data_IF_140070055035
#
_entry.id   IF_140070055035
#
_cell.length_a   1.000
_cell.length_b   1.000
_cell.length_c   1.000
_cell.angle_alpha   90.00
_cell.angle_beta   90.00
_cell.angle_gamma   90.00
#
_symmetry.space_group_name_H-M   'P 1'
#
loop_
_entity.id
_entity.type
_entity.pdbx_description
1 polymer ?
#
# COMPACT_ATOMS: atom_id res chain seq x y z
N UNK A 1 22.12 -14.13 -15.00
CA UNK A 1 21.65 -13.68 -13.38
C UNK A 1 20.99 -12.37 -13.69
N UNK A 2 20.30 -11.72 -13.04
CA UNK A 2 20.07 -10.44 -12.95
C UNK A 2 20.85 -10.02 -11.90
N UNK A 3 21.45 -8.69 -12.35
CA UNK A 3 22.11 -7.70 -11.06
C UNK A 3 21.41 -7.53 -10.27
N UNK A 4 22.27 -8.25 -8.55
CA UNK A 4 22.07 -8.02 -6.87
C UNK A 4 20.99 -6.56 -7.12
N UNK A 5 20.13 -6.20 -6.86
CA UNK A 5 19.78 -4.64 -6.28
C UNK A 5 20.69 -4.50 -5.64
N UNK A 6 20.95 -2.89 -5.31
CA UNK A 6 22.07 -2.18 -4.69
C UNK A 6 21.09 -2.01 -2.85
N UNK A 7 21.94 -2.51 -2.14
CA UNK A 7 21.84 -2.39 -0.28
C UNK A 7 21.50 -1.29 0.04
N UNK A 8 20.37 -0.74 0.58
CA UNK A 8 20.22 0.14 1.13
C UNK A 8 20.07 0.33 2.90
N UNK A 9 20.35 0.93 3.95
CA UNK A 9 20.21 1.15 5.00
C UNK A 9 18.97 1.96 5.69
N UNK A 10 18.02 1.52 6.55
CA UNK A 10 17.33 1.85 7.43
C UNK A 10 17.62 2.42 8.57
N UNK A 11 17.94 3.48 9.54
CA UNK A 11 17.86 4.02 10.96
C UNK A 11 17.19 3.87 11.83
N UNK A 12 17.43 2.97 12.66
CA UNK A 12 15.47 2.67 13.17
C UNK A 12 15.51 4.16 14.62
N UNK A 13 14.96 4.51 14.91
CA UNK A 13 15.17 5.28 16.51
C UNK A 13 15.80 4.88 17.56
N UNK A 14 16.19 3.96 18.02
CA UNK A 14 17.58 3.73 18.33
C UNK A 14 18.88 3.34 17.91
N UNK A 15 18.86 3.55 17.31
CA UNK A 15 20.57 3.97 16.22
C UNK A 15 20.69 2.51 15.74
N UNK A 16 19.20 1.34 15.28
CA UNK A 16 20.00 -0.11 14.45
C UNK A 16 20.10 0.54 13.04
N UNK A 17 20.96 -0.03 11.68
CA UNK A 17 20.68 -0.38 10.77
C UNK A 17 20.20 -1.35 10.13
N UNK A 18 18.78 -1.27 9.60
CA UNK A 18 18.05 -2.22 9.13
C UNK A 18 18.61 -2.12 7.29
N UNK A 19 18.88 -3.61 6.96
CA UNK A 19 19.32 -3.62 5.23
C UNK A 19 18.25 -3.79 4.90
N UNK A 20 17.88 -3.47 3.41
CA UNK A 20 16.85 -3.42 2.91
C UNK A 20 17.10 -2.98 1.73
N UNK A 21 16.43 -4.09 0.28
CA UNK A 21 16.11 -3.74 -0.96
C UNK A 21 14.64 -3.54 -1.63
N UNK A 22 14.74 -2.34 -2.86
CA UNK A 22 13.74 -2.42 -3.24
C UNK A 22 13.85 -2.65 -4.79
N UNK A 23 12.84 -3.63 -5.11
CA UNK A 23 12.84 -4.14 -6.82
C UNK A 23 11.73 -3.61 -7.45
N UNK A 24 11.48 -3.32 -8.23
CA UNK A 24 10.64 -2.78 -9.58
C UNK A 24 9.99 -1.56 -8.88
N UNK A 25 9.08 -1.44 -10.39
CA UNK A 25 8.25 0.05 -9.78
C UNK A 25 6.92 -0.40 -10.14
N UNK A 26 6.49 -1.66 -9.61
CA UNK A 26 4.88 -2.13 -9.86
C UNK A 26 3.86 -1.31 -9.12
N UNK A 27 3.06 -0.88 -9.39
CA UNK A 27 2.32 -0.07 -8.59
C UNK A 27 2.11 -0.33 -6.70
N UNK A 28 1.84 -1.95 -6.52
CA UNK A 28 1.44 -2.14 -5.33
C UNK A 28 3.28 -2.06 -4.51
N UNK A 29 3.46 -1.50 -3.40
CA UNK A 29 4.15 -2.00 -2.50
C UNK A 29 4.05 -3.39 -1.86
N UNK A 30 5.06 -4.27 -1.88
CA UNK A 30 5.33 -6.08 -1.16
C UNK A 30 6.15 -6.18 -0.34
N UNK A 31 5.86 -6.20 0.78
CA UNK A 31 6.85 -6.85 1.68
C UNK A 31 6.82 -8.23 1.68
N UNK A 32 8.46 -8.86 1.10
CA UNK A 32 8.27 -10.23 1.57
C UNK A 32 9.34 -10.18 2.52
N UNK A 33 8.74 -11.51 3.78
CA UNK A 33 9.84 -12.16 4.81
C UNK A 33 9.80 -13.52 4.49
N UNK A 34 10.56 -14.35 4.03
CA UNK A 34 10.89 -15.56 4.38
C UNK A 34 11.11 -15.78 5.58
N UNK A 35 10.90 -17.25 6.08
CA UNK A 35 10.97 -17.85 7.02
C UNK A 35 12.87 -18.01 7.74
N UNK A 36 13.24 -18.21 6.60
CA UNK A 36 14.79 -18.44 6.67
C UNK A 36 15.36 -18.29 5.46
N UNK A 37 16.68 -18.00 5.55
CA UNK A 37 17.66 -17.06 4.59
C UNK A 37 17.71 -15.96 4.41
N UNK A 38 16.87 -15.32 5.64
CA UNK A 38 17.05 -13.50 5.59
C UNK A 38 18.37 -12.47 5.32
N UNK A 39 18.92 -12.92 4.12
CA UNK A 39 20.20 -11.89 3.70
C UNK A 39 19.98 -11.33 2.49
N UNK A 40 19.62 -10.31 2.25
CA UNK A 40 18.92 -9.18 1.23
C UNK A 40 20.22 -9.65 -0.13
N UNK A 41 21.51 -9.88 0.14
CA UNK A 41 22.49 -9.50 -1.12
C UNK A 41 22.52 -11.58 -1.61
N UNK A 42 22.35 -12.62 -1.03
CA UNK A 42 23.42 -13.47 -1.09
C UNK A 42 22.07 -14.31 -1.61
N UNK A 43 21.05 -14.13 -1.20
CA UNK A 43 19.47 -15.22 -1.62
C UNK A 43 19.20 -14.76 -3.16
N UNK A 44 19.96 -13.59 -3.71
CA UNK A 44 19.84 -13.57 -5.44
C UNK A 44 20.68 -14.77 -5.83
N UNK A 45 21.96 -15.47 -5.57
CA UNK A 45 22.60 -16.53 -5.52
C UNK A 45 22.09 -17.68 -5.68
N UNK A 46 20.95 -18.24 -5.37
CA UNK A 46 19.53 -19.01 -5.34
C UNK A 46 18.96 -19.15 -6.12
N UNK A 47 18.95 -19.79 -7.08
CA UNK A 47 18.04 -19.28 -8.26
C UNK A 47 16.42 -20.00 -7.94
N UNK A 48 16.33 -20.62 -6.93
CA UNK A 48 14.54 -20.93 -6.99
C UNK A 48 14.49 -19.76 -6.30
N UNK A 49 15.25 -18.44 -5.44
CA UNK A 49 14.29 -17.42 -4.87
C UNK A 49 14.75 -15.79 -5.95
N UNK A 50 15.92 -15.90 -6.71
CA UNK A 50 16.41 -15.20 -7.75
C UNK A 50 14.80 -15.19 -8.37
N UNK A 51 14.15 -16.57 -9.16
CA UNK A 51 13.06 -16.46 -9.87
C UNK A 51 11.61 -15.65 -9.06
N UNK A 52 12.23 -16.04 -7.99
CA UNK A 52 10.72 -15.83 -7.15
C UNK A 52 10.44 -14.36 -6.88
N UNK A 53 11.92 -13.74 -6.79
CA UNK A 53 11.65 -12.22 -6.76
C UNK A 53 11.94 -11.22 -7.99
N UNK A 54 12.16 -12.23 -9.04
CA UNK A 54 11.84 -10.97 -10.20
C UNK A 54 10.81 -12.12 -10.68
N UNK A 55 9.74 -12.64 -10.21
CA UNK A 55 8.42 -13.00 -10.61
C UNK A 55 7.27 -12.43 -9.82
N UNK A 56 7.50 -12.06 -8.43
CA UNK A 56 7.10 -10.69 -8.02
C UNK A 56 6.89 -9.03 -7.94
N UNK A 57 8.11 -8.80 -8.21
CA UNK A 57 8.38 -7.51 -8.45
C UNK A 57 8.09 -7.22 -10.22
N UNK A 58 7.85 -8.44 -10.68
CA UNK A 58 7.00 -7.97 -11.85
C UNK A 58 5.70 -7.05 -12.24
N UNK A 59 5.07 -7.45 -10.49
CA UNK A 59 3.66 -6.26 -10.61
C UNK A 59 3.58 -5.49 -9.47
N UNK A 60 4.78 -5.78 -8.88
CA UNK A 60 5.27 -5.15 -7.71
C UNK A 60 6.31 -4.17 -7.03
N UNK A 61 6.25 -2.94 -6.45
CA UNK A 61 7.63 -2.65 -6.02
C UNK A 61 7.56 -3.88 -4.69
N UNK A 62 8.83 -4.84 -5.41
CA UNK A 62 9.20 -5.74 -3.97
C UNK A 62 10.54 -5.28 -3.17
N UNK A 63 9.73 -5.47 -1.86
CA UNK A 63 10.77 -4.72 -0.64
C UNK A 63 11.24 -5.97 -0.04
N UNK A 64 12.21 -5.80 0.12
CA UNK A 64 13.46 -7.36 0.96
C UNK A 64 13.57 -6.95 2.10
N UNK A 65 13.64 -7.05 3.47
CA UNK A 65 14.40 -6.28 4.49
C UNK A 65 15.27 -7.82 5.06
N UNK A 66 16.45 -7.49 5.96
CA UNK A 66 16.71 -8.16 7.06
C UNK A 66 16.42 -7.93 7.93
N UNK A 67 15.73 -8.68 8.97
CA UNK A 67 15.36 -8.43 10.53
C UNK A 67 16.75 -8.43 11.16
N UNK A 68 16.24 -7.55 11.79
CA UNK A 68 17.63 -6.86 12.88
C UNK A 68 18.35 -8.25 13.70
N UNK A 69 19.71 -8.08 13.52
CA UNK A 69 20.53 -9.15 14.04
C UNK A 69 20.87 -10.46 13.18
N UNK A 70 20.04 -10.16 12.10
CA UNK A 70 20.36 -11.27 10.68
C UNK A 70 20.84 -10.53 9.59
N UNK A 71 21.75 -11.20 8.62
CA UNK A 71 21.89 -10.45 7.34
C UNK A 71 22.98 -9.81 7.51
N UNK A 72 22.50 -8.45 6.85
CA UNK A 72 23.73 -7.25 6.80
C UNK A 72 22.96 -6.22 8.12
N UNK A 73 21.60 -6.21 8.55
CA UNK A 73 21.20 -5.86 9.39
C UNK A 73 21.93 -6.09 10.58
N UNK A 74 22.46 -4.89 11.67
CA UNK A 74 22.84 -4.66 12.98
C UNK A 74 21.97 -5.38 13.67
N UNK A 75 22.32 -5.98 15.10
CA UNK A 75 21.86 -6.14 16.38
C UNK A 75 22.69 -7.65 17.24
N UNK A 76 22.35 -7.21 18.81
CA UNK A 76 23.35 -8.41 19.71
C UNK A 76 22.34 -9.64 19.81
N UNK A 77 20.76 -9.33 19.68
CA UNK A 77 19.96 -10.32 19.87
C UNK A 77 19.05 -10.87 18.83
N UNK A 78 18.02 -11.74 19.02
CA UNK A 78 16.54 -11.73 17.78
C UNK A 78 15.63 -11.07 18.40
N UNK A 79 15.09 -10.26 17.53
CA UNK A 79 14.31 -9.04 18.07
C UNK A 79 12.73 -9.66 18.11
N UNK A 80 12.00 -9.35 19.14
CA UNK A 80 10.77 -9.78 19.34
C UNK A 80 9.70 -9.03 18.84
N UNK A 81 8.70 -9.68 18.69
CA UNK A 81 7.59 -9.53 16.96
C UNK A 81 7.14 -7.59 17.41
N UNK A 82 7.50 -6.95 18.26
CA UNK A 82 6.97 -5.59 18.75
C UNK A 82 8.43 -4.94 17.86
N UNK A 83 9.59 -5.50 18.48
CA UNK A 83 10.90 -4.93 18.00
C UNK A 83 10.56 -5.33 16.05
N UNK A 84 10.28 -6.21 15.67
CA UNK A 84 10.34 -6.69 13.96
C UNK A 84 9.38 -5.78 13.50
N UNK A 85 8.26 -5.09 14.50
CA UNK A 85 7.05 -4.17 13.48
C UNK A 85 7.72 -2.82 13.62
N UNK A 86 8.52 -2.30 14.59
CA UNK A 86 8.82 -1.13 14.47
C UNK A 86 10.27 -1.27 13.30
N UNK A 87 11.00 -1.71 13.21
CA UNK A 87 12.03 -1.29 12.49
C UNK A 87 11.28 -2.00 10.86
N UNK A 88 9.91 -3.06 10.54
CA UNK A 88 9.68 -2.81 9.31
C UNK A 88 8.90 -1.13 8.68
N UNK A 89 8.01 -0.68 10.26
CA UNK A 89 7.56 0.74 10.02
C UNK A 89 8.80 1.68 9.42
N UNK A 90 10.31 1.47 9.91
CA UNK A 90 11.29 2.00 10.01
C UNK A 90 11.57 2.11 8.49
N UNK A 91 11.25 0.78 7.84
CA UNK A 91 12.14 0.65 6.53
C UNK A 91 10.95 1.30 5.54
N UNK A 92 9.51 1.02 6.09
CA UNK A 92 8.14 1.40 5.08
C UNK A 92 8.54 2.95 5.04
N UNK A 93 8.89 3.46 6.03
CA UNK A 93 8.66 5.18 6.35
C UNK A 93 9.96 5.64 5.17
N UNK A 94 11.13 4.65 5.46
CA UNK A 94 12.56 5.73 4.65
C UNK A 94 12.47 5.49 3.31
N UNK A 95 11.67 4.42 2.62
CA UNK A 95 11.39 4.16 1.14
C UNK A 95 10.15 5.37 0.79
N UNK A 96 9.66 5.62 1.82
CA UNK A 96 8.27 6.73 1.79
C UNK A 96 6.69 6.07 1.21
N UNK A 97 6.76 4.69 1.25
CA UNK A 97 5.52 3.25 1.24
C UNK A 97 4.72 3.94 2.58
N UNK A 98 3.47 4.67 1.78
CA UNK A 98 2.25 4.69 2.79
C UNK A 98 1.83 3.50 3.29
N UNK A 99 1.35 2.49 2.23
CA UNK A 99 1.02 1.51 2.55
C UNK A 99 0.96 0.43 1.92
N UNK A 100 1.11 -1.14 2.45
CA UNK A 100 2.04 -2.01 1.93
C UNK A 100 1.47 -3.65 1.57
N UNK A 101 1.34 -4.05 1.01
CA UNK A 101 0.95 -5.62 0.92
C UNK A 101 1.96 -6.82 1.79
N UNK A 102 1.58 -6.85 2.41
CA UNK A 102 2.70 -8.49 3.24
C UNK A 102 2.21 -9.63 2.92
N UNK A 103 3.82 -10.14 3.00
CA UNK A 103 3.42 -11.49 2.18
C UNK A 103 4.89 -12.34 3.06
N UNK A 104 4.05 -12.92 4.04
CA UNK A 104 4.70 -13.15 5.61
C UNK A 104 4.96 -15.32 4.98
N UNK A 105 5.94 -16.01 5.02
CA UNK A 105 6.00 -17.07 5.05
C UNK A 105 6.47 -17.81 6.74
N UNK A 106 4.81 -19.10 6.70
CA UNK A 106 5.59 -19.81 8.39
C UNK A 106 5.70 -18.54 9.33
N UNK A 107 6.10 -18.34 10.40
CA UNK A 107 6.34 -17.77 11.20
C UNK A 107 6.23 -16.06 10.97
N UNK A 108 6.82 -16.05 9.58
CA UNK A 108 6.93 -14.22 9.46
C UNK A 108 5.72 -13.33 9.22
N UNK A 109 4.90 -14.47 9.16
CA UNK A 109 3.34 -13.83 8.79
C UNK A 109 2.83 -13.73 10.62
N UNK A 110 3.20 -14.20 11.52
CA UNK A 110 2.77 -13.76 12.62
C UNK A 110 3.73 -12.38 13.07
N UNK A 111 4.51 -12.02 12.56
CA UNK A 111 4.61 -10.69 12.95
C UNK A 111 3.92 -9.12 11.98
N UNK A 112 4.23 -10.17 10.76
CA UNK A 112 3.09 -9.29 10.09
C UNK A 112 1.86 -8.90 10.26
N UNK A 113 1.49 -10.43 11.11
CA UNK A 113 0.07 -10.08 11.69
C UNK A 113 -0.47 -9.12 12.84
N UNK A 114 0.76 -9.16 13.90
CA UNK A 114 0.99 -7.94 14.81
C UNK A 114 1.43 -6.93 13.93
N UNK A 115 2.33 -6.53 13.17
CA UNK A 115 2.47 -5.42 12.71
C UNK A 115 0.38 -5.08 11.97
N UNK A 116 0.15 -5.45 11.24
CA UNK A 116 -1.22 -4.93 10.65
C UNK A 116 -2.22 -4.67 11.61
N UNK A 117 -1.59 -5.25 12.76
CA UNK A 117 -3.02 -5.14 13.75
C UNK A 117 -3.08 -3.67 14.74
N UNK A 118 -1.72 -3.62 14.93
CA UNK A 118 -0.79 -2.12 15.81
C UNK A 118 -1.05 -1.20 14.44
N UNK A 119 -0.84 -1.05 13.30
CA UNK A 119 -0.83 -0.27 12.12
C UNK A 119 -1.59 0.06 10.92
N UNK A 120 -3.01 -0.72 11.31
CA UNK A 120 -3.85 -1.06 10.51
C UNK A 120 -3.64 -0.02 9.06
N UNK A 121 -3.27 1.50 9.38
CA UNK A 121 -3.64 2.01 7.97
C UNK A 121 -2.43 2.15 7.27
N UNK A 122 -1.35 1.62 7.52
CA UNK A 122 0.13 0.68 7.00
C UNK A 122 -0.15 -0.49 6.31
N UNK A 123 -1.23 -1.12 6.16
CA UNK A 123 -1.42 -2.64 5.33
C UNK A 123 -3.00 -2.63 4.47
N UNK A 124 -2.63 -2.77 2.90
CA UNK A 124 -3.29 -3.08 2.46
C UNK A 124 -3.81 -4.32 2.60
N UNK A 125 -3.05 -5.26 2.16
CA UNK A 125 -2.92 -6.83 3.08
C UNK A 125 -2.06 -7.85 2.94
N UNK A 126 -2.65 -8.69 4.46
CA UNK A 126 -1.76 -9.60 4.35
C UNK A 126 -1.68 -10.90 3.72
N UNK A 127 -0.67 -11.74 2.61
CA UNK A 127 -0.89 -12.79 2.63
C UNK A 127 0.11 -13.65 3.10
N UNK A 128 -0.58 -14.91 3.72
CA UNK A 128 0.49 -15.60 4.72
C UNK A 128 0.68 -17.24 4.20
N UNK A 129 2.07 -17.22 3.54
CA UNK A 129 2.14 -18.88 3.30
C UNK A 129 2.19 -19.69 3.81
N UNK A 130 1.82 -20.90 4.25
CA UNK A 130 1.94 -21.77 5.18
C UNK A 130 1.67 -21.55 7.00
N UNK A 131 0.21 -20.71 6.79
CA UNK A 131 -0.13 -20.10 8.32
C UNK A 131 0.50 -20.10 9.59
N UNK A 132 1.54 -19.94 10.18
CA UNK A 132 2.03 -20.74 11.43
C UNK A 132 1.22 -19.31 12.61
N UNK A 133 0.40 -19.43 13.30
CA UNK A 133 0.00 -18.36 14.50
C UNK A 133 1.38 -18.57 15.76
N UNK A 134 1.15 -19.87 16.04
CA UNK A 134 2.11 -20.07 17.14
C UNK A 134 2.47 -21.63 16.99
N UNK A 135 3.83 -21.61 17.79
CA UNK A 135 4.37 -22.84 17.61
C UNK A 135 4.03 -24.13 19.17
N UNK A 136 3.52 -23.17 19.87
CA UNK A 136 3.26 -23.18 20.91
C UNK A 136 1.96 -24.81 20.97
N UNK A 137 2.77 -26.05 21.71
CA UNK A 137 1.68 -26.84 21.85
C UNK A 137 0.29 -26.67 22.61
N UNK A 138 -0.72 -26.95 21.90
CA UNK A 138 -2.40 -26.38 22.89
C UNK A 138 -3.00 -27.59 22.43
N UNK A 139 -4.19 -28.05 23.12
CA UNK A 139 -5.02 -28.97 22.85
C UNK A 139 -6.18 -28.44 21.58
N UNK A 140 -6.16 -27.33 21.46
CA UNK A 140 -6.25 -26.21 20.28
C UNK A 140 -5.66 -25.93 19.07
N UNK A 141 -4.26 -26.49 19.21
CA UNK A 141 -3.12 -26.35 18.32
C UNK A 141 -2.47 -27.70 18.63
N UNK A 142 -2.61 -28.80 18.22
CA UNK A 142 -1.91 -30.00 18.26
C UNK A 142 -0.62 -30.21 17.78
N UNK A 143 -0.60 -29.66 16.42
CA UNK A 143 0.45 -29.30 15.76
C UNK A 143 1.53 -28.87 16.43
N UNK A 144 1.44 -27.76 17.23
CA UNK A 144 2.83 -26.86 18.12
C UNK A 144 3.48 -28.25 19.12
N UNK A 145 4.44 -27.89 19.39
CA UNK A 145 5.33 -28.28 19.98
C UNK A 145 5.69 -27.97 21.58
N UNK A 146 6.33 -28.75 22.26
CA UNK A 146 6.11 -28.52 23.89
C UNK A 146 7.65 -28.10 24.21
N UNK A 147 7.54 -27.27 25.59
CA UNK A 147 8.96 -26.60 25.86
C UNK A 147 9.97 -27.26 25.28
N UNK A 148 10.13 -28.57 25.51
CA UNK A 148 11.02 -29.68 25.26
C UNK A 148 11.91 -29.73 23.89
N UNK A 149 10.59 -29.73 23.92
CA UNK A 149 10.93 -30.39 22.32
C UNK A 149 11.43 -28.76 21.42
N UNK A 150 11.00 -28.03 21.38
CA UNK A 150 11.80 -26.31 21.62
C UNK A 150 12.84 -26.08 21.64
N UNK A 151 13.39 -26.58 23.00
CA UNK A 151 15.12 -26.84 23.48
C UNK A 151 15.46 -27.22 22.60
N UNK A 152 15.01 -28.71 22.30
CA UNK A 152 16.15 -29.89 21.58
C UNK A 152 15.96 -29.01 20.58
N UNK A 153 15.21 -28.78 19.46
CA UNK A 153 15.45 -27.71 18.27
C UNK A 153 16.15 -27.08 18.45
N UNK A 154 16.30 -25.73 19.29
CA UNK A 154 17.36 -24.78 19.49
C UNK A 154 18.68 -24.85 19.38
N UNK A 155 18.50 -26.28 20.30
CA UNK A 155 19.95 -27.29 20.58
C UNK A 155 20.71 -27.33 19.47
N UNK A 156 19.87 -28.20 18.77
CA UNK A 156 20.31 -29.05 17.29
C UNK A 156 20.25 -27.60 16.37
N UNK A 157 19.86 -26.73 16.42
CA UNK A 157 19.76 -25.72 15.04
C UNK A 157 21.14 -25.18 15.42
N UNK A 158 21.67 -24.83 16.65
CA UNK A 158 22.84 -24.26 17.36
C UNK A 158 23.83 -25.18 16.94
N UNK A 159 24.01 -26.15 17.01
CA UNK A 159 25.50 -27.46 17.03
C UNK A 159 25.56 -27.59 15.68
N UNK A 160 24.44 -27.41 14.65
CA UNK A 160 24.31 -27.85 13.38
C UNK A 160 23.98 -26.78 12.61
N UNK A 161 24.23 -25.66 12.74
CA UNK A 161 23.70 -24.19 11.72
C UNK A 161 25.05 -23.77 10.96
N UNK A 162 24.23 -23.97 9.49
CA UNK A 162 25.31 -24.01 8.46
C UNK A 162 25.71 -25.04 8.35
N UNK A 163 25.57 -26.23 8.06
CA UNK A 163 25.91 -27.71 8.31
C UNK A 163 25.08 -28.30 7.04
N UNK A 164 25.19 -29.39 6.57
CA UNK A 164 24.99 -30.15 4.91
C UNK A 164 23.56 -30.82 5.69
N UNK A 165 23.98 -31.19 6.79
CA UNK A 165 23.47 -32.31 7.58
C UNK A 165 22.19 -31.88 8.55
N UNK A 166 22.11 -30.38 8.69
CA UNK A 166 21.14 -29.69 8.69
C UNK A 166 20.28 -28.87 7.81
N UNK A 167 20.71 -28.71 6.83
CA UNK A 167 20.32 -28.50 5.54
C UNK A 167 19.14 -29.43 5.07
N UNK A 168 20.21 -30.56 4.85
CA UNK A 168 18.96 -31.85 4.43
C UNK A 168 18.08 -32.66 5.37
N UNK A 169 18.15 -32.18 6.65
CA UNK A 169 16.98 -32.03 7.82
C UNK A 169 15.82 -31.15 6.97
N UNK A 170 15.98 -30.10 6.86
CA UNK A 170 15.22 -29.27 6.45
C UNK A 170 14.49 -29.29 5.14
N UNK A 171 15.46 -29.66 4.14
CA UNK A 171 14.84 -30.47 2.81
C UNK A 171 14.22 -31.59 2.82
N UNK A 172 14.49 -32.06 3.69
CA UNK A 172 13.29 -34.08 3.86
C UNK A 172 11.83 -33.14 4.64
N UNK A 173 11.92 -32.00 5.05
CA UNK A 173 10.44 -31.82 5.73
C UNK A 173 10.14 -31.06 4.77
N UNK A 174 10.28 -29.76 3.96
CA UNK A 174 9.98 -28.69 3.48
C UNK A 174 10.30 -28.81 1.92
N UNK A 175 11.42 -29.69 1.40
CA UNK A 175 11.48 -29.87 -0.16
C UNK A 175 12.16 -31.65 -0.51
N UNK A 176 10.93 -32.79 -0.21
CA UNK A 176 11.95 -33.75 -0.36
C UNK A 176 13.04 -34.40 -1.11
N UNK A 177 12.31 -34.21 -2.51
CA UNK A 177 12.81 -34.31 -3.22
C UNK A 177 14.19 -33.49 -4.06
N UNK A 178 14.52 -32.63 -3.46
CA UNK A 178 15.86 -32.26 -3.03
C UNK A 178 16.76 -32.35 -2.01
N UNK A 179 16.32 -33.03 -1.07
CA UNK A 179 17.03 -33.79 -0.02
C UNK A 179 18.27 -33.92 -0.21
N UNK A 180 18.80 -34.82 -1.37
CA UNK A 180 19.98 -35.57 -1.51
C UNK A 180 20.71 -34.52 -2.82
N UNK A 181 20.92 -33.50 -2.75
CA UNK A 181 20.82 -32.97 -3.77
C UNK A 181 22.00 -32.06 -2.74
N UNK A 182 23.58 -32.73 -3.07
CA UNK A 182 25.04 -32.06 -2.12
C UNK A 182 25.21 -31.04 -2.17
N UNK A 183 24.95 -30.22 -3.97
CA UNK A 183 25.30 -28.93 -4.49
C UNK A 183 24.48 -27.94 -3.81
N UNK A 184 23.07 -28.22 -3.96
CA UNK A 184 21.96 -27.41 -3.05
C UNK A 184 22.17 -27.60 -1.70
N UNK A 185 22.78 -28.25 -1.03
CA UNK A 185 23.28 -28.55 0.26
C UNK A 185 24.25 -27.71 0.77
N UNK A 186 25.18 -27.42 0.05
CA UNK A 186 26.71 -27.02 -0.05
C UNK A 186 26.16 -25.04 0.16
N UNK A 187 25.05 -25.03 -1.27
CA UNK A 187 24.41 -23.39 -1.14
C UNK A 187 24.33 -23.07 -0.27
N UNK A 188 23.17 -23.78 0.02
CA UNK A 188 21.97 -23.41 1.37
C UNK A 188 22.87 -23.13 2.90
N UNK A 189 23.75 -24.51 3.17
CA UNK A 189 24.71 -24.35 4.29
C UNK A 189 25.34 -23.03 4.35
N UNK A 190 25.72 -22.75 3.19
CA UNK A 190 26.45 -21.09 2.86
C UNK A 190 25.69 -20.20 3.46
N UNK A 191 24.10 -19.88 2.81
CA UNK A 191 23.38 -18.97 3.21
C UNK A 191 22.97 -19.02 4.47
N UNK A 192 23.28 -20.07 4.95
CA UNK A 192 22.35 -20.00 6.72
C UNK A 192 23.32 -19.50 7.36
N UNK A 193 25.16 -19.67 6.75
CA UNK A 193 25.97 -19.19 7.93
C UNK A 193 26.04 -17.39 7.57
N UNK A 194 25.81 -16.70 6.21
CA UNK A 194 25.28 -15.71 6.12
C UNK A 194 23.97 -15.10 6.47
N UNK A 195 23.18 -15.79 7.23
CA UNK A 195 22.20 -15.15 7.64
C UNK A 195 22.27 -15.15 9.33
N UNK A 196 22.84 -15.89 9.70
CA UNK A 196 22.36 -15.51 11.55
C UNK A 196 23.70 -16.53 11.91
N UNK A 197 24.47 -15.65 13.07
CA UNK A 197 25.43 -16.99 13.92
C UNK A 197 24.65 -18.16 14.65
N UNK A 198 25.38 -19.06 14.85
CA UNK A 198 24.83 -20.53 15.43
C UNK A 198 23.80 -19.79 16.73
N UNK A 199 24.20 -18.90 17.64
CA UNK A 199 23.80 -18.30 18.98
C UNK A 199 22.52 -17.80 18.69
N UNK A 200 22.50 -16.99 17.38
CA UNK A 200 21.21 -16.13 17.30
C UNK A 200 20.05 -17.16 16.73
N UNK A 201 20.66 -17.92 15.71
CA UNK A 201 19.41 -18.64 15.56
C UNK A 201 18.96 -19.84 16.84
N UNK A 202 19.89 -20.18 18.33
CA UNK A 202 19.47 -20.63 18.92
C UNK A 202 17.89 -19.73 19.82
N UNK A 203 18.63 -18.57 19.63
CA UNK A 203 17.07 -17.25 19.87
C UNK A 203 16.26 -17.35 19.26
N UNK A 204 16.31 -17.31 17.50
CA UNK A 204 15.24 -17.42 16.87
C UNK A 204 14.33 -18.31 17.05
N UNK A 205 14.52 -19.49 17.50
CA UNK A 205 13.28 -20.79 17.98
C UNK A 205 13.28 -20.41 19.15
N UNK A 206 13.89 -19.86 20.19
CA UNK A 206 14.00 -19.85 22.04
C UNK A 206 12.20 -18.25 21.47
N UNK A 207 12.61 -16.86 20.71
CA UNK A 207 11.29 -16.27 20.73
C UNK A 207 10.44 -16.72 19.47
N UNK A 208 10.70 -17.18 19.21
CA UNK A 208 9.31 -18.33 18.03
C UNK A 208 8.80 -19.45 18.75
N UNK A 209 9.21 -19.80 19.65
CA UNK A 209 8.48 -20.66 20.60
C UNK A 209 7.49 -20.22 21.83
N UNK A 210 8.18 -18.91 22.22
CA UNK A 210 7.08 -18.37 22.45
C UNK A 210 6.20 -17.30 21.71
N UNK A 211 6.10 -17.26 20.85
CA UNK A 211 5.26 -16.19 19.87
C UNK A 211 4.29 -17.41 19.76
N UNK A 212 2.93 -16.08 20.06
CA UNK A 212 1.30 -16.55 19.54
C UNK A 212 0.45 -15.32 19.49
N UNK A 213 0.12 -15.17 17.94
CA UNK A 213 -0.69 -14.39 17.62
C UNK A 213 -1.89 -14.62 17.57
N UNK A 214 -2.62 -15.96 17.65
CA UNK A 214 -3.72 -16.06 17.87
C UNK A 214 -4.76 -15.17 17.77
N UNK A 215 -4.51 -14.56 19.38
CA UNK A 215 -4.91 -13.94 19.95
C UNK A 215 -5.39 -12.48 19.33
N UNK A 216 -5.00 -11.61 18.56
CA UNK A 216 -4.55 -10.78 17.87
C UNK A 216 -5.53 -10.70 16.36
N UNK A 217 -5.21 -12.48 15.91
CA UNK A 217 -6.19 -12.49 14.54
C UNK A 217 -7.45 -11.81 14.75
N UNK A 218 -8.34 -12.01 15.43
CA UNK A 218 -9.78 -11.46 15.31
C UNK A 218 -9.59 -9.99 14.78
N UNK A 219 -8.88 -9.55 15.07
CA UNK A 219 -8.16 -7.59 15.24
C UNK A 219 -8.17 -7.50 14.06
N UNK A 220 -7.74 -8.03 13.10
CA UNK A 220 -7.03 -7.55 11.58
C UNK A 220 -8.02 -7.22 10.69
N UNK A 221 -7.60 -6.02 10.27
CA UNK A 221 -8.52 -5.14 9.36
C UNK A 221 -7.84 -5.05 8.29
N UNK A 222 -7.13 -5.56 7.54
CA UNK A 222 -7.10 -5.70 6.01
C UNK A 222 -7.13 -7.11 5.71
N UNK A 223 -7.68 -7.05 4.03
CA UNK A 223 -7.62 -8.34 3.58
C UNK A 223 -7.15 -9.37 3.63
N UNK A 224 -7.12 -10.41 4.00
CA UNK A 224 -5.72 -11.73 4.63
C UNK A 224 -5.92 -12.92 3.22
N UNK A 225 -5.14 -13.36 2.79
CA UNK A 225 -5.14 -14.60 1.71
C UNK A 225 -3.98 -15.04 2.40
N UNK A 226 -4.42 -16.86 2.88
CA UNK A 226 -4.02 -17.48 3.56
C UNK A 226 -3.46 -19.06 2.51
N UNK A 227 -2.54 -18.97 1.94
CA UNK A 227 -2.35 -20.15 1.19
C UNK A 227 -1.41 -21.54 1.54
N UNK A 228 -1.86 -22.43 1.23
CA UNK A 228 -1.44 -23.70 1.77
C UNK A 228 -1.44 -25.03 -0.05
N UNK A 229 -1.19 -26.15 0.29
CA UNK A 229 -1.37 -26.99 -0.61
C UNK A 229 -2.47 -28.16 -0.04
N UNK A 230 -2.86 -28.33 -1.30
CA UNK A 230 -3.95 -29.89 -0.64
C UNK A 230 -3.36 -30.60 -0.15
N UNK A 231 -2.08 -31.19 -0.62
CA UNK A 231 -1.59 -32.80 -0.25
C UNK A 231 -0.91 -32.22 1.15
N UNK A 232 -0.90 -31.27 1.73
CA UNK A 232 -0.18 -31.13 2.74
C UNK A 232 -0.98 -31.43 4.46
N UNK A 233 -1.53 -32.45 4.75
CA UNK A 233 -3.05 -32.97 5.55
C UNK A 233 -2.61 -31.87 7.04
N UNK A 234 -1.10 -32.07 7.51
CA UNK A 234 -0.88 -30.93 9.15
C UNK A 234 -0.81 -29.30 8.76
N UNK A 235 0.03 -29.36 7.66
CA UNK A 235 0.05 -28.02 7.59
C UNK A 235 -0.95 -27.54 7.25
N UNK A 236 -1.79 -27.92 6.30
CA UNK A 236 -3.48 -27.47 5.41
C UNK A 236 -4.06 -27.17 6.65
N UNK A 237 -4.27 -28.02 8.08
CA UNK A 237 -4.98 -28.06 9.06
C UNK A 237 -4.38 -26.36 10.06
N UNK A 238 -3.04 -26.31 10.30
CA UNK A 238 -2.33 -25.23 10.82
C UNK A 238 -2.78 -23.94 9.86
N UNK A 239 -2.87 -23.59 8.78
CA UNK A 239 -3.33 -22.55 7.70
C UNK A 239 -5.12 -22.31 7.60
N UNK A 240 -5.75 -23.81 7.78
CA UNK A 240 -7.44 -23.84 8.11
C UNK A 240 -7.50 -22.86 9.49
N UNK A 241 -6.48 -23.11 10.54
CA UNK A 241 -6.69 -22.72 11.58
C UNK A 241 -6.21 -21.41 11.40
N UNK A 242 -5.50 -20.91 11.11
CA UNK A 242 -4.96 -19.29 10.88
C UNK A 242 -6.36 -18.51 10.07
N UNK A 243 -6.97 -19.44 9.04
CA UNK A 243 -7.69 -18.44 8.24
C UNK A 243 -9.11 -18.42 9.20
N UNK A 244 -9.56 -19.38 9.93
CA UNK A 244 -10.98 -19.65 10.86
C UNK A 244 -10.98 -18.47 12.22
N UNK A 245 -9.47 -17.76 12.27
CA UNK A 245 -9.46 -17.36 13.19
C UNK A 245 -9.91 -15.38 12.30
N UNK A 246 -9.56 -14.95 11.36
CA UNK A 246 -9.17 -13.89 10.78
C UNK A 246 -10.70 -13.63 10.26
N UNK A 247 -11.45 -12.55 10.67
CA UNK A 247 -13.13 -12.25 9.85
C UNK A 247 -12.49 -12.14 7.96
N UNK A 248 -13.04 -12.68 7.25
CA UNK A 248 -13.23 -12.22 6.17
C UNK A 248 -11.45 -12.88 5.42
N UNK A 249 -11.08 -13.77 6.02
CA UNK A 249 -9.77 -14.47 4.74
C UNK A 249 -9.79 -15.81 4.28
N UNK A 250 -9.45 -15.19 2.96
CA UNK A 250 -9.66 -16.44 2.17
C UNK A 250 -8.58 -17.70 2.35
N UNK A 251 -8.73 -18.67 1.76
CA UNK A 251 -7.52 -20.07 2.02
C UNK A 251 -7.50 -20.38 0.48
N UNK A 252 -6.71 -20.33 0.03
CA UNK A 252 -5.96 -20.90 -1.21
C UNK A 252 -5.23 -21.93 -1.27
N UNK A 253 -5.85 -23.25 -2.35
CA UNK A 253 -4.90 -24.48 -1.49
C UNK A 253 -4.87 -24.78 -3.53
N UNK A 254 -3.38 -24.84 -3.02
CA UNK A 254 -2.64 -25.14 -4.27
C UNK A 254 -2.07 -26.34 -4.79
N UNK A 255 -2.32 -26.87 -5.79
CA UNK A 255 -1.83 -27.93 -6.42
C UNK A 255 -0.22 -28.71 -6.27
N UNK A 256 -0.02 -29.85 -6.14
CA UNK A 256 1.81 -30.14 -6.36
C UNK A 256 2.27 -30.69 -5.15
N UNK A 257 3.62 -30.38 -5.32
CA UNK A 257 4.37 -31.06 -3.64
C UNK A 257 4.21 -29.85 -2.85
N UNK A 258 3.98 -30.38 -1.51
CA UNK A 258 3.73 -28.84 -0.96
C UNK A 258 5.23 -28.43 0.00
N UNK A 259 6.11 -28.33 -1.03
CA UNK A 259 7.46 -27.45 -0.55
C UNK A 259 7.01 -26.15 -0.03
N UNK A 260 8.31 -26.06 0.42
CA UNK A 260 8.35 -24.69 1.09
C UNK A 260 8.84 -23.26 0.15
N UNK A 261 8.64 -22.11 0.04
CA UNK A 261 8.22 -20.99 -0.66
C UNK A 261 9.29 -21.19 -1.99
N UNK A 262 10.52 -21.46 -1.73
CA UNK A 262 11.08 -21.38 -3.01
C UNK A 262 11.37 -22.59 -4.34
N UNK A 263 10.58 -23.86 -3.68
CA UNK A 263 11.02 -24.76 -4.03
C UNK A 263 9.76 -25.47 -4.59
N UNK A 264 8.26 -24.70 -4.27
CA UNK A 264 7.12 -25.30 -4.71
C UNK A 264 6.89 -24.97 -5.93
N UNK A 265 5.60 -25.01 -6.34
CA UNK A 265 5.09 -24.06 -7.19
C UNK A 265 5.06 -22.64 -7.55
N UNK A 266 5.95 -21.77 -7.63
CA UNK A 266 6.25 -20.50 -7.37
C UNK A 266 5.44 -19.92 -8.58
N UNK A 267 4.91 -20.38 -9.83
CA UNK A 267 4.43 -19.67 -10.88
C UNK A 267 2.88 -19.67 -10.43
N UNK A 268 2.15 -20.73 -10.19
CA UNK A 268 1.08 -20.56 -9.03
C UNK A 268 0.80 -19.77 -7.74
N UNK A 269 1.66 -19.83 -6.81
CA UNK A 269 1.59 -19.07 -5.79
C UNK A 269 1.75 -17.25 -6.22
N UNK A 270 2.57 -17.06 -7.30
CA UNK A 270 2.62 -15.47 -7.54
C UNK A 270 1.27 -15.06 -7.88
N UNK A 271 0.50 -16.05 -9.17
CA UNK A 271 -0.29 -15.44 -9.20
C UNK A 271 -2.00 -15.49 -8.74
N UNK A 272 -1.53 -16.08 -7.52
CA UNK A 272 -2.22 -16.28 -6.44
C UNK A 272 -1.97 -14.71 -5.61
N UNK A 273 -1.18 -14.68 -5.71
CA UNK A 273 -0.70 -13.48 -4.71
C UNK A 273 -0.57 -11.95 -5.43
N UNK A 274 -0.48 -11.99 -6.94
CA UNK A 274 -0.86 -10.89 -7.53
C UNK A 274 -2.00 -10.74 -7.63
N UNK A 275 -3.03 -11.27 -7.74
CA UNK A 275 -4.03 -11.35 -8.39
C UNK A 275 -5.14 -10.97 -7.08
N UNK A 276 -4.64 -10.98 -5.87
CA UNK A 276 -5.15 -10.75 -4.45
C UNK A 276 -4.98 -9.64 -4.07
N UNK A 277 -3.36 -9.24 -3.84
CA UNK A 277 -3.12 -7.69 -4.16
C UNK A 277 -3.23 -6.84 -5.13
N UNK A 278 -3.45 -7.14 -6.09
CA UNK A 278 -4.28 -6.29 -7.04
C UNK A 278 -5.77 -5.93 -6.66
N UNK A 279 -6.18 -6.97 -7.25
CA UNK A 279 -8.00 -6.64 -6.33
C UNK A 279 -8.01 -5.78 -5.22
N UNK A 280 -7.28 -6.40 -3.94
CA UNK A 280 -7.19 -5.57 -3.00
C UNK A 280 -7.29 -4.28 -3.22
N UNK A 281 -6.01 -3.83 -3.63
CA UNK A 281 -5.66 -2.61 -3.90
C UNK A 281 -6.90 -1.59 -5.16
N UNK A 282 -7.44 -2.37 -5.63
CA UNK A 282 -8.76 -2.10 -6.57
C UNK A 282 -9.55 -1.69 -5.83
N UNK A 283 -9.99 -2.03 -4.95
CA UNK A 283 -11.19 -2.27 -3.59
C UNK A 283 -10.72 -0.88 -2.91
N UNK A 284 -9.12 -0.62 -2.26
CA UNK A 284 -8.80 0.55 -1.46
C UNK A 284 -8.61 1.94 -2.36
N UNK A 285 -8.49 1.86 -3.66
CA UNK A 285 -8.39 2.99 -4.21
C UNK A 285 -9.86 3.48 -5.21
N UNK A 286 -11.06 2.41 -4.68
CA UNK A 286 -12.69 2.90 -5.04
C UNK A 286 -13.31 3.41 -3.78
N UNK A 287 -12.25 3.72 -2.31
CA UNK A 287 -13.08 4.47 -1.44
C UNK A 287 -13.32 6.11 -2.21
N UNK A 288 -14.67 5.76 -2.43
CA UNK A 288 -15.34 7.07 -2.94
C UNK A 288 -15.56 8.06 -1.45
N UNK A 289 -15.36 9.40 -1.75
CA UNK A 289 -15.85 10.36 -0.14
C UNK A 289 -16.57 11.51 -1.28
N UNK A 290 -17.62 11.63 -0.71
CA UNK A 290 -18.25 12.81 -1.19
C UNK A 290 -17.87 14.01 -0.95
N UNK A 291 -17.57 14.81 -2.24
CA UNK A 291 -16.21 16.01 -2.11
C UNK A 291 -17.64 16.80 -2.90
N UNK A 292 -17.22 18.23 -3.01
CA UNK A 292 -17.69 19.57 -3.60
C UNK A 292 -16.44 19.80 -4.51
N UNK A 293 -16.52 19.64 -5.89
CA UNK A 293 -15.37 20.76 -6.47
C UNK A 293 -15.67 22.13 -7.64
N UNK A 294 -14.55 22.82 -7.41
CA UNK A 294 -14.75 24.09 -7.88
C UNK A 294 -13.58 24.18 -9.08
N UNK A 295 -14.05 24.27 -10.30
CA UNK A 295 -13.28 24.77 -11.10
C UNK A 295 -13.30 26.12 -11.68
N UNK A 296 -12.29 26.99 -12.16
CA UNK A 296 -12.15 28.20 -12.09
C UNK A 296 -11.29 28.16 -13.75
N UNK A 297 -11.56 29.28 -14.44
CA UNK A 297 -10.65 29.53 -15.83
C UNK A 297 -10.87 30.98 -15.91
N UNK A 298 -10.01 31.42 -16.74
CA UNK A 298 -9.76 33.05 -16.96
C UNK A 298 -10.34 32.98 -18.07
N UNK A 299 -12.08 34.24 -18.82
CA UNK A 299 -11.87 34.45 -19.73
C UNK A 299 -11.56 35.01 -21.02
N UNK A 300 -11.00 34.38 -22.10
CA UNK A 300 -10.10 34.91 -22.98
C UNK A 300 -8.92 35.28 -22.29
N UNK A 301 -8.68 33.92 -22.18
CA UNK A 301 -6.94 34.05 -21.81
C UNK A 301 -6.16 34.32 -22.75
N UNK A 302 -6.12 33.60 -23.82
CA UNK A 302 -5.21 32.98 -25.21
C UNK A 302 -5.57 34.49 -25.78
N UNK A 303 -6.55 34.69 -26.10
CA UNK A 303 -7.02 36.30 -26.54
C UNK A 303 -5.81 37.49 -25.59
N UNK A 304 -6.27 37.71 -24.67
CA UNK A 304 -5.83 38.62 -23.86
C UNK A 304 -4.45 38.23 -23.57
N UNK A 305 -3.38 37.39 -23.91
CA UNK A 305 -2.26 36.79 -23.53
C UNK A 305 -1.77 37.28 -24.85
N UNK A 306 -2.78 37.36 -25.62
CA UNK A 306 -1.73 37.64 -27.36
C UNK A 306 -1.88 39.15 -27.68
N UNK A 307 -2.68 39.89 -26.88
CA UNK A 307 -2.66 41.41 -26.83
C UNK A 307 -1.64 42.24 -26.24
N UNK A 308 -1.52 41.57 -24.80
CA UNK A 308 -1.24 42.33 -23.42
C UNK A 308 0.41 41.76 -23.82
N UNK A 309 0.75 40.66 -24.15
CA UNK A 309 2.63 39.71 -24.64
C UNK A 309 2.55 39.42 -23.04
N UNK A 310 3.40 38.29 -23.54
CA UNK A 310 4.07 36.99 -22.53
C UNK A 310 4.01 37.75 -20.70
N UNK A 311 4.97 39.09 -21.02
CA UNK A 311 5.65 39.24 -19.41
C UNK A 311 4.50 39.95 -18.47
N UNK A 312 3.16 41.35 -19.30
CA UNK A 312 2.59 41.66 -18.47
C UNK A 312 1.08 40.41 -18.33
N UNK A 313 1.09 39.53 -19.27
CA UNK A 313 0.17 38.38 -18.83
C UNK A 313 0.54 37.43 -17.80
N UNK A 314 1.85 37.27 -17.62
CA UNK A 314 2.68 36.64 -16.55
C UNK A 314 2.47 37.62 -15.17
N UNK A 315 2.16 38.55 -15.09
CA UNK A 315 2.22 39.69 -14.20
C UNK A 315 0.53 39.27 -13.36
N UNK A 316 -0.56 39.65 -14.62
CA UNK A 316 -2.02 39.43 -14.67
C UNK A 316 -2.48 37.66 -13.82
N UNK A 317 -1.52 37.09 -14.42
CA UNK A 317 -1.99 35.70 -14.37
C UNK A 317 -1.39 35.44 -12.27
N UNK A 318 0.11 35.89 -12.18
CA UNK A 318 0.58 35.88 -10.77
C UNK A 318 -0.95 36.29 -9.94
N UNK A 319 -1.33 38.08 -10.42
CA UNK A 319 -2.11 38.24 -9.23
C UNK A 319 -3.06 37.44 -9.30
N UNK A 320 -4.08 36.55 -10.27
CA UNK A 320 -5.05 36.03 -10.30
C UNK A 320 -4.99 34.85 -9.33
N UNK A 321 -3.26 34.38 -9.40
CA UNK A 321 -3.14 32.98 -8.33
C UNK A 321 -3.39 33.42 -6.84
N UNK A 322 -3.21 34.43 -6.72
CA UNK A 322 -2.62 35.22 -5.26
C UNK A 322 -4.35 35.13 -4.41
N UNK A 323 -4.79 35.77 -5.53
CA UNK A 323 -6.90 36.05 -5.23
C UNK A 323 -7.16 35.06 -4.91
N UNK A 324 -6.87 34.20 -5.81
CA UNK A 324 -7.38 32.89 -5.36
C UNK A 324 -6.96 32.04 -3.94
N UNK A 325 -5.95 31.91 -3.76
CA UNK A 325 -5.25 31.02 -2.85
C UNK A 325 -5.73 31.71 -1.58
N UNK A 326 -5.83 32.87 -1.66
CA UNK A 326 -6.31 33.84 -0.45
C UNK A 326 -7.63 33.92 -0.64
N UNK A 327 -8.55 33.13 -1.15
CA UNK A 327 -10.51 32.63 -1.37
C UNK A 327 -10.05 31.66 -0.52
N UNK A 328 -9.20 30.56 -1.08
CA UNK A 328 -9.15 29.34 -1.01
C UNK A 328 -9.00 29.02 0.64
N UNK A 329 -8.10 30.16 1.02
CA UNK A 329 -7.82 29.58 2.66
C UNK A 329 -8.49 30.57 3.25
N UNK A 330 -9.28 31.41 3.09
CA UNK A 330 -10.41 31.85 3.52
C UNK A 330 -11.37 31.28 3.85
N UNK A 331 -12.42 30.39 3.10
CA UNK A 331 -13.11 29.55 2.93
C UNK A 331 -13.05 28.21 2.76
N UNK A 332 -11.88 27.12 3.70
CA UNK A 332 -11.48 26.16 3.45
C UNK A 332 -11.70 25.50 2.75
N UNK A 333 -10.59 25.90 1.68
CA UNK A 333 -10.75 24.84 0.36
C UNK A 333 -8.86 24.67 0.27
N UNK A 334 -8.87 23.39 -0.52
CA UNK A 334 -7.72 22.54 -0.49
C UNK A 334 -7.81 22.68 -2.35
N UNK A 335 -6.45 23.49 -2.79
CA UNK A 335 -5.99 23.52 -3.99
C UNK A 335 -5.14 22.16 -4.28
N UNK A 336 -5.61 21.66 -5.42
CA UNK A 336 -5.54 19.99 -5.95
C UNK A 336 -4.59 20.39 -7.10
N UNK A 337 -4.90 21.15 -8.05
CA UNK A 337 -4.12 21.44 -9.15
C UNK A 337 -4.08 22.86 -9.53
N UNK A 338 -2.83 23.38 -11.08
CA UNK A 338 -3.41 24.48 -11.39
C UNK A 338 -2.89 23.91 -13.02
N UNK A 339 -3.63 24.26 -13.91
CA UNK A 339 -3.63 24.54 -15.22
C UNK A 339 -3.25 25.64 -15.80
N UNK A 340 -2.17 26.18 -16.54
CA UNK A 340 -1.92 27.69 -16.39
C UNK A 340 -2.88 28.60 -16.09
N UNK A 341 -3.87 29.29 -16.33
CA UNK A 341 -4.75 30.29 -15.63
C UNK A 341 -6.14 29.56 -15.36
N UNK A 342 -6.53 28.39 -15.18
CA UNK A 342 -7.39 27.60 -14.65
C UNK A 342 -7.02 26.92 -13.14
N UNK A 343 -7.49 26.67 -11.92
CA UNK A 343 -7.61 25.78 -10.72
C UNK A 343 -9.00 25.04 -10.57
N UNK A 344 -7.95 24.06 -10.15
CA UNK A 344 -8.80 23.06 -9.20
C UNK A 344 -8.77 23.00 -7.85
N UNK A 345 -9.77 22.93 -7.12
CA UNK A 345 -9.58 22.93 -5.89
C UNK A 345 -11.25 22.21 -4.80
N UNK A 346 -10.66 21.67 -3.89
CA UNK A 346 -11.99 20.75 -3.58
C UNK A 346 -12.20 21.52 -2.29
N UNK A 347 -13.72 21.09 -1.61
CA UNK A 347 -14.07 21.56 -0.21
C UNK A 347 -15.30 20.28 0.17
N UNK A 348 -14.78 19.90 1.73
CA UNK A 348 -16.35 19.10 2.19
C UNK A 348 -17.71 19.65 2.49
N UNK A 349 -17.76 21.35 2.18
CA UNK A 349 -19.38 21.86 1.85
C UNK A 349 -19.50 22.84 0.68
N UNK A 350 -20.64 22.18 -0.16
CA UNK A 350 -21.24 23.22 -1.07
C UNK A 350 -21.41 24.89 -1.20
N UNK A 351 -22.36 24.91 0.23
CA UNK A 351 -22.20 26.14 0.47
C UNK A 351 -20.64 27.36 0.39
N UNK A 352 -19.94 26.54 1.33
CA UNK A 352 -18.80 27.47 1.37
C UNK A 352 -18.06 27.56 -0.11
N UNK A 353 -17.89 26.20 -0.99
CA UNK A 353 -17.71 26.52 -2.68
C UNK A 353 -18.55 27.65 -3.17
N UNK A 354 -19.49 27.86 -2.38
CA UNK A 354 -20.54 28.56 -3.81
C UNK A 354 -19.65 30.35 -3.09
N UNK A 355 -19.38 30.48 -2.07
CA UNK A 355 -19.19 31.52 -1.44
C UNK A 355 -17.50 32.16 -1.78
N UNK A 356 -16.98 31.13 -1.60
CA UNK A 356 -15.54 31.02 -1.99
C UNK A 356 -15.35 31.65 -3.81
N UNK A 357 -16.21 30.61 -5.04
CA UNK A 357 -16.09 30.76 -5.67
C UNK A 357 -16.49 32.52 -6.27
N UNK A 358 -17.82 33.10 -5.62
CA UNK A 358 -18.55 34.44 -5.42
C UNK A 358 -17.18 35.23 -5.29
N UNK A 359 -16.70 35.17 -4.26
CA UNK A 359 -15.51 35.89 -3.51
C UNK A 359 -14.30 35.88 -4.66
N UNK A 360 -14.36 35.12 -5.27
CA UNK A 360 -13.00 34.80 -6.63
C UNK A 360 -13.68 36.09 -7.45
N UNK A 361 -15.01 35.33 -8.32
CA UNK A 361 -15.64 36.30 -9.58
C UNK A 361 -15.37 38.06 -8.69
N UNK A 362 -15.72 38.34 -7.89
CA UNK A 362 -15.80 39.70 -7.28
C UNK A 362 -14.06 40.13 -6.91
N UNK A 363 -13.11 39.52 -6.48
CA UNK A 363 -12.18 40.52 -6.63
C UNK A 363 -11.35 40.08 -7.95
N UNK A 364 -11.59 39.34 -8.87
CA UNK A 364 -10.49 39.33 -9.73
C UNK A 364 -11.09 40.42 -10.76
N UNK A 365 -11.98 41.08 -10.83
CA UNK A 365 -12.37 41.94 -11.39
C UNK A 365 -11.58 43.18 -10.94
N UNK A 366 -11.55 43.52 -10.02
CA UNK A 366 -10.31 44.54 -9.57
C UNK A 366 -9.48 44.68 -10.29
N UNK A 367 -8.68 43.12 -10.97
CA UNK A 367 -7.14 43.38 -11.47
C UNK A 367 -7.42 43.18 -13.49
N UNK A 368 -8.87 43.73 -13.71
CA UNK A 368 -9.53 43.61 -15.11
C UNK A 368 -9.63 42.29 -15.74
N UNK A 369 -9.84 41.60 -15.29
CA UNK A 369 -10.30 40.11 -15.79
C UNK A 369 -11.20 39.93 -15.43
N UNK A 370 -11.96 38.63 -15.69
CA UNK A 370 -12.94 37.95 -15.41
C UNK A 370 -12.82 36.50 -15.49
N UNK A 371 -13.39 35.84 -14.64
CA UNK A 371 -13.62 34.26 -14.90
C UNK A 371 -14.63 33.32 -14.94
N UNK A 372 -14.68 32.32 -14.99
CA UNK A 372 -15.77 31.12 -15.23
C UNK A 372 -15.37 30.45 -13.83
N UNK A 373 -16.45 30.04 -13.19
CA UNK A 373 -16.53 28.85 -12.78
C UNK A 373 -17.81 27.99 -12.33
N UNK A 374 -17.52 26.81 -12.33
CA UNK A 374 -18.48 25.76 -12.21
C UNK A 374 -18.12 24.99 -10.83
N UNK A 375 -19.09 24.00 -10.52
CA UNK A 375 -19.65 23.83 -9.41
C UNK A 375 -20.19 22.34 -9.25
N UNK A 376 -19.63 21.36 -8.40
CA UNK A 376 -20.28 20.10 -8.56
C UNK A 376 -20.40 19.24 -7.36
N UNK A 377 -21.24 18.61 -6.52
CA UNK A 377 -20.94 18.01 -5.45
C UNK A 377 -21.56 16.11 -5.95
N UNK A 378 -20.30 15.43 -5.89
CA UNK A 378 -20.36 14.31 -6.37
C UNK A 378 -19.44 12.95 -5.37
N UNK A 379 -19.57 11.41 -5.64
CA UNK A 379 -18.30 10.77 -5.15
C UNK A 379 -17.21 11.07 -6.27
N UNK A 380 -16.23 11.15 -5.21
CA UNK A 380 -14.80 11.43 -5.59
C UNK A 380 -13.79 10.36 -5.09
N UNK A 381 -12.84 9.37 -6.15
CA UNK A 381 -12.14 8.80 -5.72
C UNK A 381 -10.97 9.29 -5.39
N UNK A 382 -9.85 9.27 -4.09
CA UNK A 382 -8.99 9.42 -3.44
C UNK A 382 -7.82 8.79 -4.24
N UNK A 383 -6.75 9.34 -5.25
CA UNK A 383 -5.89 8.80 -5.84
C UNK A 383 -4.55 9.12 -5.39
N UNK A 384 -4.07 8.54 -4.90
CA UNK A 384 -2.46 9.33 -4.38
C UNK A 384 -2.58 10.83 -3.90
N UNK A 385 -3.68 10.94 -2.74
CA UNK A 385 -4.01 12.33 -2.37
C UNK A 385 -4.96 13.39 -2.74
N UNK A 386 -5.08 12.94 -4.47
CA UNK A 386 -6.07 14.15 -4.91
C UNK A 386 -6.75 13.49 -5.15
N UNK A 387 -8.04 13.88 -5.22
CA UNK A 387 -9.25 14.33 -5.67
C UNK A 387 -9.25 13.58 -7.43
N UNK A 388 -10.28 12.52 -7.46
CA UNK A 388 -10.50 12.25 -9.06
C UNK A 388 -11.69 11.53 -9.24
N UNK A 389 -11.93 11.08 -10.25
CA UNK A 389 -13.04 10.39 -10.66
C UNK A 389 -14.34 11.53 -11.57
N UNK A 390 -15.73 10.93 -11.75
CA UNK A 390 -16.23 11.52 -12.32
C UNK A 390 -16.59 12.70 -12.06
N UNK A 391 -17.08 12.91 -10.83
CA UNK A 391 -17.08 14.50 -10.02
C UNK A 391 -16.39 15.63 -10.42
N UNK A 392 -14.92 15.28 -10.58
CA UNK A 392 -14.12 16.04 -11.19
C UNK A 392 -14.08 16.56 -12.79
N UNK A 393 -14.69 15.09 -13.12
CA UNK A 393 -15.09 15.52 -14.83
C UNK A 393 -16.16 16.29 -14.97
N UNK A 394 -17.00 15.81 -14.29
CA UNK A 394 -18.63 16.95 -14.11
C UNK A 394 -18.18 18.27 -13.82
N UNK A 395 -17.35 18.78 -12.87
CA UNK A 395 -16.86 20.13 -12.18
C UNK A 395 -15.94 20.87 -13.24
N UNK A 396 -15.51 20.32 -14.19
CA UNK A 396 -14.50 20.72 -15.01
C UNK A 396 -15.10 21.47 -16.20
N UNK A 397 -16.20 20.00 -16.61
CA UNK A 397 -17.38 20.64 -17.88
C UNK A 397 -18.33 21.66 -17.53
N UNK A 398 -18.68 21.98 -15.87
CA UNK A 398 -19.92 22.85 -15.94
C UNK A 398 -18.88 23.84 -16.17
N UNK A 399 -17.65 24.19 -15.42
CA UNK A 399 -16.97 25.38 -15.71
C UNK A 399 -16.65 25.76 -16.74
N UNK A 400 -16.77 24.97 -18.46
CA UNK A 400 -16.50 25.15 -19.41
C UNK A 400 -17.49 25.65 -20.22
N UNK A 401 -18.68 25.79 -20.10
CA UNK A 401 -20.20 25.90 -20.15
C UNK A 401 -20.52 27.42 -19.27
N UNK A 402 -19.76 27.92 -18.09
CA UNK A 402 -19.99 28.80 -17.81
C UNK A 402 -19.60 30.37 -18.58
N UNK A 403 -20.21 31.27 -18.43
CA UNK A 403 -20.28 32.12 -19.33
C UNK A 403 -19.00 33.21 -18.73
N UNK A 404 -18.42 34.20 -18.67
CA UNK A 404 -17.91 35.30 -18.47
C UNK A 404 -19.06 35.61 -16.29
N UNK A 405 -17.64 35.63 -15.64
CA UNK A 405 -18.23 36.37 -14.48
C UNK A 405 -19.25 35.10 -13.92
N UNK A 406 -20.18 34.30 -14.67
CA UNK A 406 -20.93 33.37 -14.48
C UNK A 406 -20.12 32.38 -13.32
N UNK A 407 -21.11 31.60 -11.95
CA UNK A 407 -20.43 30.55 -11.38
C UNK A 407 -21.79 29.58 -11.55
N UNK A 408 -21.65 28.63 -12.21
CA UNK A 408 -22.73 27.63 -12.32
C UNK A 408 -22.17 26.32 -11.51
N UNK A 409 -23.95 26.13 -11.13
CA UNK A 409 -23.37 24.67 -10.34
C UNK A 409 -24.43 23.64 -11.01
N UNK A 410 -24.02 22.18 -10.67
CA UNK A 410 -25.22 20.97 -10.93
C UNK A 410 -26.44 21.15 -9.72
N UNK A 411 -27.35 20.13 -10.07
CA UNK A 411 -28.69 20.12 -9.78
C UNK A 411 -28.50 19.99 -7.88
N UNK A 412 -27.61 18.87 -7.61
CA UNK A 412 -26.77 18.49 -6.92
C UNK A 412 -26.50 19.31 -5.91
N UNK A 413 -25.76 20.38 -6.29
CA UNK A 413 -25.42 21.49 -5.54
C UNK A 413 -26.36 22.44 -4.88
N UNK A 414 -27.07 22.82 -6.34
CA UNK A 414 -28.65 23.86 -5.77
C UNK A 414 -29.70 22.96 -4.76
N UNK A 415 -29.38 21.68 -4.36
CA UNK A 415 -30.65 20.93 -3.80
C UNK A 415 -30.13 20.79 -2.26
N UNK A 416 -28.64 20.38 -2.02
CA UNK A 416 -27.72 20.75 -1.11
C UNK A 416 -27.18 22.02 -0.63
N UNK A 417 -27.36 23.30 -1.21
CA UNK A 417 -27.23 24.58 -0.68
C UNK A 417 -28.59 25.09 0.03
N UNK A 418 -30.18 24.32 -0.37
CA UNK A 418 -31.12 24.80 0.25
C UNK A 418 -31.25 25.12 1.46
N UNK A 419 -31.79 26.92 1.77
CA UNK A 419 -31.51 26.77 2.90
C UNK A 419 -30.78 28.14 2.86
N UNK A 420 -29.54 28.04 2.42
CA UNK A 420 -28.02 28.94 2.55
C UNK A 420 -28.12 30.12 2.38
N UNK A 421 -29.26 30.83 1.84
CA UNK A 421 -29.25 32.13 1.14
C UNK A 421 -28.71 32.36 0.03
N UNK A 422 -28.64 31.55 -1.07
CA UNK A 422 -27.83 31.92 -2.63
C UNK A 422 -29.74 32.02 -3.30
N UNK A 423 -29.82 33.01 -4.20
CA UNK A 423 -30.47 32.80 -5.35
C UNK A 423 -30.06 32.28 -6.31
N UNK A 424 -30.49 31.32 -6.81
CA UNK A 424 -30.24 29.75 -8.42
C UNK A 424 -31.31 30.44 -9.36
N UNK A 425 -30.76 30.88 -10.34
CA UNK A 425 -31.11 30.81 -11.49
C UNK A 425 -31.22 29.97 -12.42
N UNK A 426 -32.31 29.01 -12.71
CA UNK A 426 -32.36 28.53 -14.19
C UNK A 426 -30.91 28.16 -15.16
N UNK A 427 -30.34 27.49 -15.43
CA UNK A 427 -29.96 27.43 -16.76
C UNK A 427 -30.20 26.46 -17.92
N UNK A 428 -31.09 25.33 -17.22
CA UNK A 428 -31.86 24.24 -18.57
C UNK A 428 -31.33 23.10 -18.46
N UNK A 429 -31.15 22.27 -19.48
CA UNK A 429 -29.85 21.01 -19.66
C UNK A 429 -29.17 21.56 -20.59
N UNK A 430 -28.00 21.17 -20.11
CA UNK A 430 -27.02 21.23 -20.93
C UNK A 430 -26.52 19.72 -21.33
N UNK A 431 -25.99 19.49 -22.53
CA UNK A 431 -25.11 18.17 -22.76
C UNK A 431 -23.56 18.50 -22.41
N UNK A 432 -22.94 17.72 -21.70
CA UNK A 432 -21.44 18.02 -20.93
C UNK A 432 -20.42 16.76 -21.49
N UNK A 433 -19.25 17.50 -22.14
CA UNK A 433 -18.83 16.59 -23.35
C UNK A 433 -18.06 15.34 -22.71
N UNK A 434 -18.44 14.02 -22.35
CA UNK A 434 -18.05 12.65 -21.99
C UNK A 434 -18.89 12.57 -21.08
N UNK A 435 -19.81 13.27 -20.69
CA UNK A 435 -21.26 12.79 -19.73
C UNK A 435 -21.85 12.15 -20.05
N UNK A 436 -22.34 11.01 -19.44
CA UNK A 436 -23.71 10.32 -20.27
C UNK A 436 -25.04 11.42 -19.60
N UNK A 437 -25.93 11.68 -20.58
CA UNK A 437 -27.08 11.89 -20.02
C UNK A 437 -27.06 13.56 -19.57
N UNK A 438 -28.09 14.63 -20.22
CA UNK A 438 -28.42 15.96 -20.41
C UNK A 438 -28.28 16.06 -18.46
N UNK A 439 -27.66 17.35 -17.88
CA UNK A 439 -26.70 17.81 -16.81
C UNK A 439 -27.89 19.17 -16.59
N UNK A 440 -28.90 19.18 -15.84
CA UNK A 440 -29.56 20.69 -15.64
C UNK A 440 -28.37 21.58 -14.35
N UNK A 441 -28.48 22.84 -15.01
CA UNK A 441 -27.95 23.74 -14.26
C UNK A 441 -28.36 24.83 -13.78
N UNK A 442 -27.41 25.61 -12.79
CA UNK A 442 -28.23 26.67 -12.37
C UNK A 442 -27.33 27.92 -12.39
N UNK A 443 -27.44 28.91 -12.71
CA UNK A 443 -26.66 30.22 -11.97
C UNK A 443 -26.79 30.61 -10.90
N UNK A 444 -25.84 30.83 -9.99
CA UNK A 444 -25.83 31.40 -8.84
C UNK A 444 -25.72 32.92 -9.35
N UNK A 445 -26.79 33.56 -8.47
CA UNK A 445 -27.31 35.09 -8.46
C UNK A 445 -26.73 35.57 -7.16
N UNK A 446 -25.57 36.62 -7.33
CA UNK A 446 -25.42 37.37 -6.34
C UNK A 446 -26.42 38.12 -5.55
#
# INVERSE_FOLDING_TARGET
MAQAPDTHYATTADGVSIAYQTIGDGPVDLVLELETWGNVEIMWELEPLADLFERLSSFSRLILHDRRGTGLSAGSSFPNLETRARDLLTVLDTIRSSRAALFGERTTGAAFALFAAINPDRVSSLVWFKGVATRRWSPEYPWGRTPDEHRHEAAQVRDAMGSKELVRWWLLAGAPSFADDERLQAQIARLDRHFMAPSMAAEWIAVESETDVTPVLPSLRCATLVLDYEQSSTAAAESRHVQSKIAGAQLALMSGDPYALPFGNRAEIVAAVRDFVSRERAADASETILGTVLFTDIVGSTERQSVTGDQAWSDVVRRHHAIIREALERWQGVENDTAGDGFYATFDAPARTIRCALDIVNRVRGIGIEIRAGIHTGECEIVDGKYAGLAVTIGSRIAAVAGPSDVLVSRTVKDLTAGSGFSLEDRGEHELKGVAEPWHLYRVVA
#
